data_IF_443027333083
#
_entry.id   IF_443027333083
#
_cell.length_a   1.000
_cell.length_b   1.000
_cell.length_c   1.000
_cell.angle_alpha   90.00
_cell.angle_beta   90.00
_cell.angle_gamma   90.00
#
_symmetry.space_group_name_H-M   'P 1'
#
loop_
_entity.id
_entity.type
_entity.pdbx_description
1 polymer ?
#
# COMPACT_ATOMS: atom_id res chain seq x y z
N UNK A 1 -43.82 20.41 -73.71
CA UNK A 1 -42.90 20.59 -72.84
C UNK A 1 -43.43 20.76 -71.28
N UNK A 2 -43.74 19.43 -70.49
CA UNK A 2 -44.29 19.52 -69.06
C UNK A 2 -42.51 20.04 -68.08
N UNK A 3 -42.81 20.62 -67.64
CA UNK A 3 -41.42 20.91 -66.50
C UNK A 3 -42.33 20.69 -65.05
N UNK A 4 -41.63 19.18 -64.70
CA UNK A 4 -42.10 18.47 -63.20
C UNK A 4 -42.26 19.33 -62.06
N UNK A 5 -43.23 19.22 -61.15
CA UNK A 5 -42.84 19.62 -59.85
C UNK A 5 -42.13 18.35 -59.52
N UNK A 6 -41.21 18.76 -58.57
CA UNK A 6 -40.10 18.25 -57.67
C UNK A 6 -40.47 18.60 -56.09
N UNK A 7 -40.97 17.57 -55.48
CA UNK A 7 -41.49 17.81 -54.42
C UNK A 7 -40.57 18.21 -53.07
N UNK A 8 -40.77 19.83 -52.62
CA UNK A 8 -39.99 19.82 -51.53
C UNK A 8 -40.61 19.18 -50.34
N UNK A 9 -39.82 18.12 -49.92
CA UNK A 9 -39.99 17.05 -48.74
C UNK A 9 -38.94 18.07 -47.86
N UNK A 10 -39.80 18.30 -46.92
CA UNK A 10 -39.88 19.20 -45.83
C UNK A 10 -38.88 18.62 -44.59
N UNK A 11 -37.38 19.29 -44.83
CA UNK A 11 -36.34 18.86 -44.05
C UNK A 11 -36.42 19.03 -42.84
N UNK A 12 -37.69 20.40 -42.52
CA UNK A 12 -37.94 20.79 -40.74
C UNK A 12 -38.53 19.52 -40.44
N UNK A 13 -39.29 18.42 -40.57
CA UNK A 13 -40.17 17.32 -40.48
C UNK A 13 -39.13 16.45 -39.85
N UNK A 14 -37.55 15.86 -40.55
CA UNK A 14 -36.94 14.80 -40.25
C UNK A 14 -36.11 15.40 -39.01
N UNK A 15 -36.11 16.55 -38.22
CA UNK A 15 -35.23 16.77 -37.33
C UNK A 15 -36.06 16.91 -35.66
N UNK A 16 -37.29 17.38 -35.92
CA UNK A 16 -38.03 16.80 -34.77
C UNK A 16 -37.99 15.06 -34.08
N UNK A 17 -38.29 14.53 -35.46
CA UNK A 17 -38.11 12.66 -34.55
C UNK A 17 -37.14 12.56 -34.14
N UNK A 18 -35.81 12.87 -34.37
CA UNK A 18 -34.47 12.10 -33.61
C UNK A 18 -33.92 12.95 -32.67
N UNK A 19 -34.67 14.28 -31.84
CA UNK A 19 -34.08 14.58 -30.51
C UNK A 19 -33.58 13.53 -29.61
N UNK A 20 -35.01 11.78 -29.24
CA UNK A 20 -34.47 11.73 -28.39
C UNK A 20 -33.58 10.60 -28.07
N UNK A 21 -33.26 9.98 -29.58
CA UNK A 21 -31.94 9.28 -29.82
C UNK A 21 -31.04 10.38 -29.34
N UNK A 22 -30.92 11.09 -30.05
CA UNK A 22 -29.55 12.37 -30.31
C UNK A 22 -29.44 12.30 -28.61
N UNK A 23 -30.24 12.85 -27.46
CA UNK A 23 -29.93 12.80 -25.93
C UNK A 23 -29.86 11.20 -25.51
N UNK A 24 -30.35 10.65 -25.47
CA UNK A 24 -29.81 9.17 -25.03
C UNK A 24 -28.39 8.84 -25.12
N UNK A 25 -27.75 9.00 -26.85
CA UNK A 25 -26.40 8.76 -27.11
C UNK A 25 -25.65 9.35 -26.40
N UNK A 26 -25.96 11.13 -26.43
CA UNK A 26 -25.20 11.72 -25.89
C UNK A 26 -24.76 11.21 -24.06
N UNK A 27 -26.10 11.28 -23.30
CA UNK A 27 -26.17 10.86 -22.18
C UNK A 27 -25.28 8.97 -21.39
N UNK A 28 -25.22 8.86 -22.73
CA UNK A 28 -24.34 7.24 -22.76
C UNK A 28 -23.39 7.85 -22.92
N UNK A 29 -22.73 8.32 -23.84
CA UNK A 29 -21.02 9.07 -23.97
C UNK A 29 -20.93 9.62 -22.67
N UNK A 30 -21.34 10.69 -21.64
CA UNK A 30 -21.16 11.07 -20.76
C UNK A 30 -20.67 10.40 -19.97
N UNK A 31 -21.77 9.28 -19.56
CA UNK A 31 -21.86 8.20 -18.60
C UNK A 31 -20.72 7.25 -18.72
N UNK A 32 -19.93 6.94 -19.68
CA UNK A 32 -19.02 5.67 -20.41
C UNK A 32 -17.73 6.52 -20.31
N UNK A 33 -17.59 8.03 -20.61
CA UNK A 33 -16.53 8.75 -19.92
C UNK A 33 -16.17 9.17 -18.67
N UNK A 34 -17.56 9.37 -17.76
CA UNK A 34 -17.04 9.39 -16.67
C UNK A 34 -17.05 7.82 -16.02
N UNK A 35 -17.02 6.98 -16.53
CA UNK A 35 -16.57 5.38 -16.19
C UNK A 35 -15.18 5.50 -16.60
N UNK A 36 -14.44 5.97 -17.46
CA UNK A 36 -13.11 5.89 -18.23
C UNK A 36 -12.29 6.79 -16.93
N UNK A 37 -13.04 7.64 -16.79
CA UNK A 37 -11.80 8.79 -15.73
C UNK A 37 -12.23 8.52 -13.87
N UNK A 38 -13.13 7.93 -13.53
CA UNK A 38 -13.30 7.44 -12.27
C UNK A 38 -12.87 6.18 -11.93
N UNK A 39 -12.10 5.15 -13.19
CA UNK A 39 -11.56 4.03 -13.36
C UNK A 39 -10.07 4.14 -13.17
N UNK A 40 -9.22 5.13 -13.78
CA UNK A 40 -7.97 5.84 -13.28
C UNK A 40 -6.98 6.81 -12.81
N UNK A 41 -7.94 7.22 -11.11
CA UNK A 41 -7.24 7.26 -10.29
C UNK A 41 -6.08 6.27 -10.26
N UNK A 42 -4.71 6.20 -10.31
CA UNK A 42 -4.09 5.45 -10.04
C UNK A 42 -4.41 5.18 -8.45
N UNK A 43 -4.22 4.16 -8.13
CA UNK A 43 -3.66 3.86 -6.88
C UNK A 43 -1.94 4.10 -6.41
N UNK A 44 -2.22 4.99 -6.32
CA UNK A 44 -1.20 5.81 -5.74
C UNK A 44 -1.60 5.00 -4.39
N UNK A 45 -0.18 3.40 -4.80
CA UNK A 45 0.47 3.21 -3.69
C UNK A 45 1.38 4.15 -3.58
N UNK A 46 1.36 5.50 -3.20
CA UNK A 46 2.60 6.57 -3.04
C UNK A 46 3.02 5.55 -1.64
N UNK A 47 4.24 5.53 -1.95
CA UNK A 47 5.18 5.53 -0.69
C UNK A 47 5.18 6.70 0.34
N UNK A 48 5.08 6.40 1.71
CA UNK A 48 5.08 6.99 2.46
C UNK A 48 6.09 7.99 2.08
N UNK A 49 5.77 9.27 2.56
CA UNK A 49 6.20 10.66 2.48
C UNK A 49 7.79 10.61 3.37
N UNK A 50 7.00 10.53 4.42
CA UNK A 50 7.82 10.20 5.94
C UNK A 50 7.87 8.90 6.60
N UNK A 51 8.90 8.42 6.75
CA UNK A 51 9.14 6.99 7.89
C UNK A 51 9.59 7.66 9.06
N UNK A 52 9.19 7.56 9.79
CA UNK A 52 10.10 7.42 11.36
C UNK A 52 10.27 6.24 12.11
N UNK A 53 11.41 5.99 12.06
CA UNK A 53 12.12 4.79 12.98
C UNK A 53 12.56 4.71 14.40
N UNK A 54 11.75 4.48 15.17
CA UNK A 54 12.11 4.78 17.22
C UNK A 54 11.93 3.68 17.62
N UNK A 55 12.34 3.58 18.65
CA UNK A 55 12.24 2.61 19.98
C UNK A 55 12.68 3.05 20.92
N UNK A 56 11.68 2.47 21.88
CA UNK A 56 11.45 3.04 23.40
C UNK A 56 12.50 2.42 24.23
N UNK A 57 13.28 2.88 25.33
CA UNK A 57 13.75 3.94 25.55
C UNK A 57 15.05 4.35 24.87
N UNK A 58 15.54 3.88 23.84
CA UNK A 58 16.78 3.58 23.79
C UNK A 58 17.46 4.28 22.60
N UNK A 59 16.72 4.55 21.53
CA UNK A 59 17.03 4.91 20.18
C UNK A 59 16.84 6.16 19.91
N UNK A 60 17.49 7.14 19.57
CA UNK A 60 16.98 8.79 19.18
C UNK A 60 16.27 8.31 17.45
N UNK A 61 15.00 9.08 17.52
CA UNK A 61 14.27 8.79 16.33
C UNK A 61 15.02 8.89 14.92
N UNK A 62 15.01 8.15 13.65
CA UNK A 62 15.63 8.38 12.44
C UNK A 62 14.65 8.60 11.55
N UNK A 63 14.59 9.69 10.61
CA UNK A 63 13.66 10.55 10.32
C UNK A 63 14.09 10.35 8.58
N UNK A 64 13.19 8.79 7.54
CA UNK A 64 13.64 8.91 6.16
C UNK A 64 12.50 9.99 5.42
N UNK A 65 13.25 10.85 4.66
CA UNK A 65 12.40 12.11 3.85
C UNK A 65 12.42 12.03 2.37
N UNK A 66 13.02 10.80 1.60
CA UNK A 66 13.57 10.96 0.46
C UNK A 66 12.49 9.98 0.05
N UNK A 67 12.17 9.64 -0.86
CA UNK A 67 10.56 9.54 -1.63
C UNK A 67 10.90 7.94 -1.96
N UNK A 68 12.02 7.85 -2.94
CA UNK A 68 12.70 7.03 -3.24
C UNK A 68 13.09 5.98 -2.11
N UNK A 69 13.75 6.45 -1.18
CA UNK A 69 14.88 5.84 -0.07
C UNK A 69 13.26 4.78 0.65
N UNK A 70 11.99 5.91 1.17
CA UNK A 70 10.71 5.16 1.80
C UNK A 70 10.20 4.04 0.31
N UNK A 71 10.27 4.89 -0.75
CA UNK A 71 9.47 3.42 -1.84
C UNK A 71 10.55 2.27 -1.67
N UNK A 72 11.92 2.14 -1.76
CA UNK A 72 12.68 1.01 -1.79
C UNK A 72 12.49 0.45 -0.40
N UNK A 73 12.16 0.89 0.70
CA UNK A 73 12.12 0.08 2.07
C UNK A 73 10.25 -0.48 1.72
N UNK A 74 9.56 0.01 1.49
CA UNK A 74 8.05 -0.48 1.98
C UNK A 74 8.31 -1.42 -0.39
N UNK A 75 9.19 -1.75 -0.91
CA UNK A 75 9.23 -2.55 -1.30
C UNK A 75 10.07 -3.71 -1.31
N UNK A 76 9.05 -4.36 -0.51
CA UNK A 76 9.73 -6.10 0.13
C UNK A 76 8.89 -6.66 -0.80
N UNK A 77 9.41 -8.47 -0.07
CA UNK A 77 9.46 -9.19 -1.00
C UNK A 77 8.20 -10.27 0.26
N UNK A 78 6.83 -10.74 0.00
CA UNK A 78 6.42 -11.28 0.96
C UNK A 78 6.90 -12.44 1.26
N UNK A 79 6.54 -12.81 2.80
CA UNK A 79 6.87 -14.50 3.02
C UNK A 79 5.60 -14.77 4.32
N UNK A 80 5.68 -15.96 3.97
CA UNK A 80 5.34 -16.65 5.12
C UNK A 80 5.88 -16.56 6.16
N UNK A 81 5.56 -16.24 7.48
CA UNK A 81 6.30 -16.63 8.55
C UNK A 81 5.58 -16.94 9.89
N UNK A 82 6.07 -17.43 10.92
CA UNK A 82 5.58 -18.20 11.99
C UNK A 82 5.06 -16.77 12.72
N UNK A 83 4.34 -16.80 13.05
CA UNK A 83 4.22 -15.40 14.55
C UNK A 83 5.27 -15.88 15.37
N UNK A 84 5.17 -17.22 15.90
CA UNK A 84 5.64 -17.19 17.44
C UNK A 84 7.44 -16.93 17.39
N UNK A 85 7.74 -17.02 15.62
CA UNK A 85 9.13 -16.30 15.72
C UNK A 85 9.90 -15.43 15.80
N UNK A 86 8.57 -13.97 15.69
CA UNK A 86 8.50 -12.64 16.08
C UNK A 86 8.79 -12.57 17.27
N UNK A 87 7.49 -13.16 18.08
CA UNK A 87 7.78 -12.78 20.12
C UNK A 87 9.18 -12.43 20.50
N UNK A 88 9.86 -12.94 20.38
CA UNK A 88 11.33 -13.17 21.24
C UNK A 88 12.26 -12.02 20.36
N UNK A 89 12.11 -11.83 19.10
CA UNK A 89 13.09 -11.17 18.06
C UNK A 89 13.42 -9.65 18.50
N UNK A 90 14.26 -9.01 18.30
CA UNK A 90 14.50 -7.50 18.72
C UNK A 90 13.61 -7.23 17.62
N UNK A 91 12.87 -5.66 17.63
CA UNK A 91 12.55 -5.09 16.67
C UNK A 91 12.33 -3.53 17.13
N UNK A 92 11.67 -2.44 15.91
CA UNK A 92 12.16 -1.28 16.11
C UNK A 92 10.76 -1.16 15.51
N UNK A 93 10.06 0.34 16.53
CA UNK A 93 8.60 0.81 15.42
C UNK A 93 8.68 1.63 14.32
N UNK A 94 8.00 1.48 13.26
CA UNK A 94 7.64 2.29 12.29
C UNK A 94 6.51 3.39 12.33
N UNK A 95 6.77 4.18 11.59
CA UNK A 95 5.05 5.63 12.11
C UNK A 95 5.68 5.82 10.24
N UNK A 96 4.32 5.23 9.65
CA UNK A 96 4.28 5.75 8.09
C UNK A 96 3.22 6.63 7.59
N UNK A 97 3.78 8.25 7.36
CA UNK A 97 2.91 9.34 6.84
C UNK A 97 2.57 9.03 5.15
N UNK A 98 1.38 8.42 5.24
CA UNK A 98 0.69 8.62 3.71
C UNK A 98 -0.30 9.54 3.25
N UNK A 99 -0.19 10.08 2.63
CA UNK A 99 -1.46 10.78 1.60
C UNK A 99 -0.71 12.52 1.35
N UNK A 100 -1.24 13.07 0.66
CA UNK A 100 -1.31 14.35 0.18
C UNK A 100 -0.78 15.76 1.22
N UNK A 101 -1.84 15.15 2.23
CA UNK A 101 -1.02 16.24 3.17
C UNK A 101 0.42 16.28 3.45
N UNK A 102 0.91 14.87 3.82
CA UNK A 102 2.55 15.25 3.94
C UNK A 102 3.62 15.38 2.49
N UNK A 103 2.99 15.17 1.87
CA UNK A 103 3.64 16.30 0.46
C UNK A 103 3.86 17.96 1.00
N UNK A 104 2.65 18.16 1.59
CA UNK A 104 2.00 19.80 1.78
C UNK A 104 2.83 19.95 2.45
N UNK A 105 3.08 19.37 3.80
CA UNK A 105 4.22 19.41 5.22
C UNK A 105 5.34 19.76 4.56
N UNK A 106 5.94 18.81 3.67
CA UNK A 106 7.23 19.12 3.35
C UNK A 106 7.42 19.76 1.92
N UNK A 107 6.93 20.42 1.51
CA UNK A 107 6.73 21.26 0.52
C UNK A 107 6.53 22.77 1.17
N UNK A 108 5.96 23.31 2.10
CA UNK A 108 5.89 24.13 3.14
C UNK A 108 7.45 24.54 3.84
N UNK A 109 8.07 23.72 4.14
CA UNK A 109 9.68 23.15 4.91
C UNK A 109 9.62 23.11 6.32
N UNK A 110 8.47 22.61 6.65
CA UNK A 110 7.79 22.18 7.92
C UNK A 110 8.91 21.36 8.47
N UNK A 111 9.81 21.09 9.63
CA UNK A 111 10.38 20.33 10.71
C UNK A 111 10.00 19.01 10.85
N UNK A 112 10.67 17.90 9.96
CA UNK A 112 9.78 16.71 10.55
C UNK A 112 9.97 16.28 11.86
N UNK A 113 11.06 16.79 12.45
CA UNK A 113 11.32 16.57 13.81
C UNK A 113 10.10 17.17 14.94
N UNK A 114 9.47 17.97 14.42
CA UNK A 114 8.13 18.16 15.44
C UNK A 114 6.97 16.98 14.99
N UNK A 115 6.95 16.15 14.21
CA UNK A 115 5.75 14.94 14.03
C UNK A 115 6.54 13.97 14.91
N UNK A 116 5.66 13.59 15.77
CA UNK A 116 5.43 12.61 16.79
C UNK A 116 4.62 11.23 15.74
N UNK A 117 5.21 10.14 16.46
CA UNK A 117 4.93 8.91 15.50
C UNK A 117 3.37 8.81 15.90
N UNK A 118 2.70 9.20 17.03
CA UNK A 118 1.43 8.75 16.86
C UNK A 118 0.13 9.58 15.82
N UNK A 119 1.39 10.38 15.02
CA UNK A 119 0.77 10.90 13.90
C UNK A 119 0.58 10.81 12.86
N UNK A 120 1.16 9.37 12.72
CA UNK A 120 1.47 8.69 11.08
C UNK A 120 -0.27 7.89 11.12
N UNK A 121 -0.23 7.93 9.95
CA UNK A 121 -1.48 7.16 9.62
C UNK A 121 -1.35 5.74 9.08
N UNK A 122 -0.39 5.22 9.19
CA UNK A 122 -0.12 3.64 9.52
C UNK A 122 1.04 3.65 10.10
N UNK A 123 1.21 2.29 10.95
CA UNK A 123 2.21 2.06 12.02
C UNK A 123 2.99 0.49 11.42
N UNK A 124 4.14 0.73 11.90
CA UNK A 124 4.51 -0.75 11.20
C UNK A 124 6.01 -1.25 12.09
N UNK A 125 6.71 -2.34 12.18
CA UNK A 125 7.64 -2.94 12.81
C UNK A 125 8.76 -3.44 12.09
N UNK A 126 9.63 -3.10 12.20
CA UNK A 126 11.14 -3.50 11.57
C UNK A 126 12.33 -4.88 12.66
N UNK A 127 12.38 -5.47 12.45
CA UNK A 127 13.04 -6.81 12.75
C UNK A 127 14.45 -6.78 11.82
N UNK A 128 15.46 -6.17 12.68
CA UNK A 128 16.85 -6.61 12.03
C UNK A 128 17.13 -8.10 12.05
N UNK A 129 18.37 -8.27 11.31
CA UNK A 129 18.80 -9.46 11.16
C UNK A 129 19.52 -9.80 12.78
N UNK A 130 19.33 -10.83 13.01
CA UNK A 130 19.19 -11.38 14.36
C UNK A 130 19.45 -12.54 14.77
N UNK A 131 20.48 -13.72 15.58
CA UNK A 131 20.92 -15.12 15.60
C UNK A 131 20.53 -15.67 14.32
N UNK A 132 21.15 -15.16 12.92
CA UNK A 132 21.29 -15.97 11.67
C UNK A 132 19.59 -15.81 10.84
N UNK A 133 18.83 -14.97 11.14
CA UNK A 133 17.18 -14.81 10.84
C UNK A 133 17.29 -13.47 9.86
N UNK A 134 16.69 -13.57 8.68
CA UNK A 134 16.72 -12.40 7.63
C UNK A 134 15.77 -11.75 8.31
N UNK A 135 16.35 -9.85 7.98
CA UNK A 135 15.67 -8.97 8.22
C UNK A 135 14.29 -8.86 7.76
N UNK A 136 13.41 -8.34 9.17
CA UNK A 136 11.84 -8.34 8.44
C UNK A 136 11.00 -6.81 8.46
N UNK A 137 10.15 -6.93 7.30
CA UNK A 137 9.15 -5.69 7.65
C UNK A 137 8.20 -6.13 7.99
N UNK A 138 7.34 -5.54 8.96
CA UNK A 138 5.25 -5.81 8.90
C UNK A 138 4.98 -4.47 9.32
N UNK A 139 3.82 -4.17 8.16
CA UNK A 139 2.87 -2.93 7.71
C UNK A 139 1.87 -3.72 7.68
N UNK A 140 0.54 -3.22 8.25
CA UNK A 140 -0.45 -3.43 8.95
C UNK A 140 -0.51 -5.38 9.04
N UNK A 141 -0.68 -6.01 8.13
CA UNK A 141 -0.67 -7.27 8.38
C UNK A 141 0.76 -8.07 7.37
N UNK A 142 1.10 -7.89 6.99
CA UNK A 142 2.10 -8.27 5.77
C UNK A 142 3.34 -8.43 6.01
N UNK A 143 3.66 -9.78 6.05
CA UNK A 143 5.47 -9.72 6.44
C UNK A 143 6.33 -10.05 5.13
N UNK A 144 7.17 -8.95 5.62
CA UNK A 144 8.04 -9.14 4.16
C UNK A 144 9.48 -9.09 4.73
N UNK A 145 10.56 -9.85 4.08
CA UNK A 145 12.11 -9.57 3.67
C UNK A 145 12.42 -8.56 3.63
N UNK A 146 12.84 -7.63 4.06
CA UNK A 146 13.78 -6.15 3.51
C UNK A 146 15.11 -7.08 2.97
N UNK A 147 14.69 -5.96 1.36
CA UNK A 147 15.97 -6.19 0.89
C UNK A 147 17.46 -5.28 0.99
N UNK A 148 18.17 -5.77 0.06
CA UNK A 148 19.68 -5.57 0.37
C UNK A 148 19.53 -3.61 0.50
N UNK A 149 19.04 -3.14 -0.69
CA UNK A 149 18.98 -1.65 -0.54
C UNK A 149 17.56 -1.11 0.51
N UNK A 150 16.86 -1.56 0.78
CA UNK A 150 16.02 -1.57 1.95
C UNK A 150 17.01 -1.35 2.81
N UNK A 151 17.54 -2.05 3.33
CA UNK A 151 18.59 -2.27 4.41
C UNK A 151 19.55 -1.36 4.31
N UNK A 152 20.24 -0.82 3.32
CA UNK A 152 21.18 0.11 2.79
C UNK A 152 20.71 1.56 3.52
N UNK A 153 19.09 1.80 3.21
CA UNK A 153 18.34 3.43 3.44
C UNK A 153 18.37 3.13 4.99
N UNK A 154 18.01 1.90 5.79
CA UNK A 154 18.16 2.10 7.39
C UNK A 154 19.47 2.16 7.54
N UNK A 155 20.10 1.36 7.73
CA UNK A 155 21.61 1.74 7.92
C UNK A 155 22.16 3.26 7.60
N UNK A 156 22.32 3.59 6.53
CA UNK A 156 22.23 5.55 6.56
C UNK A 156 21.47 6.01 7.29
N UNK A 157 20.11 5.99 7.74
CA UNK A 157 19.43 6.90 8.60
C UNK A 157 20.23 6.63 9.79
N UNK A 158 21.18 5.74 10.14
CA UNK A 158 21.69 5.12 11.12
C UNK A 158 20.74 3.90 12.27
N UNK A 159 19.62 3.35 11.50
CA UNK A 159 19.04 2.51 12.24
C UNK A 159 20.02 1.37 12.02
N UNK A 160 19.58 0.64 13.72
CA UNK A 160 20.65 -0.82 13.17
C UNK A 160 20.01 -2.37 12.74
N UNK A 161 20.57 -2.44 11.52
CA UNK A 161 19.78 -3.33 10.81
C UNK A 161 20.67 -4.79 10.47
N UNK A 162 21.98 -5.06 12.18
CA UNK A 162 21.71 -6.44 12.68
C UNK A 162 21.69 -6.14 13.60
N UNK A 163 21.52 -7.06 15.12
CA UNK A 163 21.78 -7.06 16.85
C UNK A 163 22.11 -8.37 16.77
N UNK A 164 23.13 -8.54 17.81
CA UNK A 164 23.69 -9.43 18.29
C UNK A 164 22.70 -10.33 19.25
N UNK A 165 22.51 -11.57 19.00
CA UNK A 165 21.49 -11.90 20.35
C UNK A 165 22.86 -12.47 20.95
N UNK A 166 22.76 -12.09 22.42
CA UNK A 166 23.46 -13.21 23.40
C UNK A 166 23.68 -14.44 23.55
N UNK A 167 24.55 -15.30 23.89
CA UNK A 167 24.21 -16.66 24.03
C UNK A 167 23.13 -17.48 24.99
N UNK A 168 22.91 -16.30 25.61
CA UNK A 168 22.01 -16.66 26.87
C UNK A 168 20.60 -16.82 26.29
N UNK A 169 20.23 -16.15 25.39
CA UNK A 169 18.78 -15.94 25.35
C UNK A 169 18.60 -17.50 24.27
N UNK A 170 19.80 -18.17 23.51
CA UNK A 170 19.58 -18.50 22.98
C UNK A 170 19.40 -20.23 23.77
N UNK A 171 19.53 -20.52 25.18
CA UNK A 171 19.77 -22.06 25.97
C UNK A 171 18.32 -21.93 25.96
N UNK A 172 17.45 -21.11 26.46
CA UNK A 172 15.97 -21.64 27.11
C UNK A 172 14.87 -22.65 26.49
N UNK A 173 15.10 -22.81 24.67
CA UNK A 173 14.61 -23.43 24.14
C UNK A 173 14.49 -25.06 23.45
N UNK A 174 16.40 -24.76 23.67
CA UNK A 174 17.15 -26.14 23.26
C UNK A 174 16.87 -27.55 23.70
N UNK A 175 15.82 -28.12 24.63
CA UNK A 175 15.94 -29.20 24.59
C UNK A 175 14.46 -30.16 23.87
N UNK A 176 14.13 -28.80 22.57
CA UNK A 176 13.02 -29.44 22.07
C UNK A 176 13.84 -30.05 20.63
N UNK A 177 14.55 -30.85 20.36
CA UNK A 177 15.21 -30.88 19.21
C UNK A 177 14.11 -30.81 17.52
N UNK A 178 14.51 -29.48 17.23
CA UNK A 178 13.63 -29.21 16.02
C UNK A 178 14.04 -30.36 14.92
N UNK A 179 12.64 -30.57 14.02
CA UNK A 179 13.18 -31.86 13.03
C UNK A 179 13.90 -31.29 11.69
N UNK A 180 15.07 -31.92 11.43
CA UNK A 180 15.63 -31.47 10.35
C UNK A 180 14.57 -31.63 8.63
N UNK A 181 14.20 -30.92 8.82
CA UNK A 181 13.24 -31.53 7.55
C UNK A 181 12.86 -29.74 7.13
N UNK A 182 13.75 -28.72 6.48
CA UNK A 182 13.52 -28.45 5.21
C UNK A 182 12.87 -29.15 3.88
N UNK A 183 12.23 -29.30 3.59
CA UNK A 183 12.38 -29.61 1.81
C UNK A 183 13.19 -28.33 1.30
N UNK A 184 14.05 -28.69 0.32
CA UNK A 184 14.00 -28.03 -0.52
C UNK A 184 13.03 -27.13 -1.58
N UNK A 185 12.83 -26.04 -1.46
CA UNK A 185 11.92 -25.67 -2.41
C UNK A 185 12.72 -25.55 -3.58
N UNK A 186 12.34 -26.73 -4.74
CA UNK A 186 12.62 -26.63 -5.66
C UNK A 186 11.60 -25.23 -6.70
N UNK A 187 12.59 -24.17 -7.12
CA UNK A 187 11.84 -23.78 -8.16
C UNK A 187 10.07 -24.06 -9.26
N UNK A 188 9.14 -24.30 -8.52
CA UNK A 188 8.73 -24.26 -9.71
C UNK A 188 7.58 -23.23 -10.07
N UNK A 189 8.13 -22.46 -10.97
CA UNK A 189 8.00 -21.76 -11.76
C UNK A 189 6.15 -21.43 -11.97
N UNK A 190 5.24 -20.72 -11.18
CA UNK A 190 4.05 -20.96 -11.50
C UNK A 190 3.62 -19.11 -11.84
N UNK A 191 3.51 -18.44 -12.73
CA UNK A 191 3.61 -16.77 -13.08
C UNK A 191 1.39 -17.89 -12.90
N UNK A 192 1.31 -17.16 -11.94
CA UNK A 192 -0.13 -16.81 -11.12
C UNK A 192 -0.99 -15.70 -11.15
N UNK A 193 -1.21 -14.35 -11.82
CA UNK A 193 -1.81 -13.46 -11.46
C UNK A 193 -3.10 -13.61 -10.77
N UNK A 194 -2.87 -12.57 -9.20
CA UNK A 194 -4.00 -12.20 -8.71
C UNK A 194 -3.56 -10.81 -8.07
N UNK A 195 -4.32 -9.94 -8.90
CA UNK A 195 -4.48 -9.07 -8.69
C UNK A 195 -6.11 -8.83 -8.87
N UNK A 196 -6.58 -9.22 -7.82
CA UNK A 196 -7.98 -8.62 -7.71
C UNK A 196 -8.62 -9.46 -6.70
N UNK A 197 -8.70 -9.02 -5.41
CA UNK A 197 -9.69 -8.55 -4.27
C UNK A 197 -9.44 -7.60 -3.06
N UNK A 198 -9.49 -6.23 -3.66
CA UNK A 198 -9.35 -5.28 -2.29
C UNK A 198 -10.41 -4.39 -2.59
N UNK A 199 -11.24 -4.26 -3.09
CA UNK A 199 -12.86 -3.97 -3.03
C UNK A 199 -13.97 -4.56 -2.37
N UNK A 200 -13.97 -5.08 -1.26
CA UNK A 200 -15.07 -5.15 -0.65
C UNK A 200 -15.12 -4.34 0.99
N UNK A 201 -15.30 -2.82 0.57
CA UNK A 201 -15.81 -2.10 1.51
C UNK A 201 -17.17 -2.60 2.05
N UNK A 202 -16.95 -3.24 3.30
CA UNK A 202 -17.91 -2.55 4.50
C UNK A 202 -19.47 -1.68 4.17
N UNK A 203 -20.43 -2.87 3.85
CA UNK A 203 -21.94 -2.04 3.69
C UNK A 203 -22.43 -2.85 4.50
N UNK A 204 -22.37 -2.58 5.97
CA UNK A 204 -23.67 -2.81 6.92
C UNK A 204 -23.35 -2.09 8.20
N UNK A 205 -23.88 -1.40 8.38
CA UNK A 205 -24.82 -0.60 9.70
C UNK A 205 -25.33 0.27 9.42
N UNK A 206 -26.75 0.61 9.09
CA UNK A 206 -27.94 1.20 9.20
C UNK A 206 -29.37 1.06 8.16
N UNK A 207 -29.72 0.16 9.62
CA UNK A 207 -31.21 -0.29 9.65
C UNK A 207 -32.03 0.45 10.77
N UNK A 208 -32.71 1.37 10.74
CA UNK A 208 -34.16 1.96 11.07
C UNK A 208 -34.33 1.09 11.80
N UNK A 209 -34.21 1.94 13.06
CA UNK A 209 -35.23 3.37 14.02
C UNK A 209 -36.66 3.25 13.55
N UNK A 210 -37.82 2.53 13.50
CA UNK A 210 -38.90 3.19 13.16
C UNK A 210 -39.64 3.88 14.21
N UNK A 211 -40.24 4.66 14.48
CA UNK A 211 -41.05 5.16 15.67
C UNK A 211 -41.99 4.66 15.51
N UNK A 212 -42.98 5.01 16.89
CA UNK A 212 -44.59 4.20 17.34
C UNK A 212 -44.50 5.39 18.20
#
# INVERSE_FOLDING_TARGET
MRVGRIASLDFRVFIRAHRPLFRQALLGAIIALLSITASAFPAYASAPRIIIVHSEPAMTPAFLRDWNDNLTLVRSEPIEVIPEELDQRPYVHLALFFGPEWNAYIDRGEAVEDLGPEQASEHGRFYPMAGGAPPLIIIEDSVDVVTNEGLRVLADAGVPVRVEVPPSAVRQGGDQALPSQMPALAAAGIGGMVLGVYLLVRRRSARRVSPT
#
